data_IF_422022365302
#
_entry.id   IF_422022365302
#
_cell.length_a   1.000
_cell.length_b   1.000
_cell.length_c   1.000
_cell.angle_alpha   90.00
_cell.angle_beta   90.00
_cell.angle_gamma   90.00
#
_symmetry.space_group_name_H-M   'P 1'
#
loop_
_entity.id
_entity.type
_entity.pdbx_description
1 polymer ?
#
# COMPACT_ATOMS: atom_id res chain seq x y z
N UNK A 1 29.51 -6.19 -12.69
CA UNK A 1 28.70 -6.37 -11.30
C UNK A 1 27.10 -6.79 -11.64
N UNK A 2 26.80 -7.46 -10.53
CA UNK A 2 25.00 -7.95 -11.04
C UNK A 2 24.54 -7.62 -10.51
N UNK A 3 23.55 -6.42 -10.52
CA UNK A 3 22.02 -6.01 -10.80
C UNK A 3 21.79 -7.23 -9.48
N UNK A 4 21.71 -6.93 -7.92
CA UNK A 4 21.03 -7.60 -7.15
C UNK A 4 19.42 -7.26 -7.35
N UNK A 5 18.36 -7.97 -6.93
CA UNK A 5 17.30 -7.24 -6.38
C UNK A 5 16.93 -6.52 -5.25
N UNK A 6 15.98 -5.88 -4.92
CA UNK A 6 15.85 -4.67 -4.30
C UNK A 6 15.56 -5.12 -2.93
N UNK A 7 14.70 -6.76 -2.94
CA UNK A 7 14.47 -6.63 -1.49
C UNK A 7 15.65 -7.71 -0.67
N UNK A 8 16.48 -8.16 -1.65
CA UNK A 8 17.73 -8.81 -1.45
C UNK A 8 19.08 -8.02 -1.07
N UNK A 9 18.95 -6.62 -1.39
CA UNK A 9 20.29 -5.70 -1.09
C UNK A 9 19.61 -5.11 -0.06
N UNK A 10 18.61 -4.09 0.11
CA UNK A 10 18.21 -2.93 0.59
C UNK A 10 17.16 -2.81 2.04
N UNK A 11 16.31 -3.97 1.67
CA UNK A 11 15.20 -4.19 2.35
C UNK A 11 16.40 -5.15 4.04
N UNK A 12 16.63 -6.47 3.09
CA UNK A 12 18.23 -7.42 4.43
C UNK A 12 18.70 -6.51 4.74
N UNK A 13 19.46 -5.24 4.57
CA UNK A 13 19.75 -4.35 5.35
C UNK A 13 19.52 -3.24 6.03
N UNK A 14 18.27 -2.91 5.64
CA UNK A 14 17.62 -1.96 6.55
C UNK A 14 16.86 -2.68 7.55
N UNK A 15 16.67 -4.10 7.66
CA UNK A 15 16.09 -4.66 8.76
C UNK A 15 17.44 -5.30 9.68
N UNK A 16 18.54 -5.41 8.70
CA UNK A 16 19.69 -5.91 9.97
C UNK A 16 20.02 -4.36 10.70
N UNK A 17 19.53 -3.55 9.84
CA UNK A 17 19.83 -1.92 10.80
C UNK A 17 18.91 -1.48 11.66
N UNK A 18 17.67 -2.33 11.84
CA UNK A 18 16.89 -2.38 12.43
C UNK A 18 15.67 -0.97 12.44
N UNK A 19 15.74 -0.48 11.16
CA UNK A 19 14.84 0.87 10.71
C UNK A 19 13.68 0.55 10.98
N UNK A 20 12.96 2.05 11.28
CA UNK A 20 11.88 1.87 11.98
C UNK A 20 11.63 1.66 13.23
N UNK A 21 12.54 0.58 13.88
CA UNK A 21 12.55 0.04 15.38
C UNK A 21 11.63 0.85 16.48
N UNK A 22 12.33 2.26 16.81
CA UNK A 22 11.70 3.16 17.51
C UNK A 22 9.88 3.62 17.46
N UNK A 23 9.87 3.63 16.10
CA UNK A 23 8.44 3.59 15.72
C UNK A 23 7.55 2.13 16.38
N UNK A 24 7.81 1.15 15.62
CA UNK A 24 7.44 0.07 16.04
C UNK A 24 7.35 -0.16 17.95
N UNK A 25 8.37 0.18 18.09
CA UNK A 25 8.12 0.08 20.06
C UNK A 25 7.14 1.01 20.55
N UNK A 26 6.94 2.29 19.94
CA UNK A 26 6.10 3.09 20.41
C UNK A 26 5.03 2.71 20.03
N UNK A 27 4.71 2.05 18.71
CA UNK A 27 3.27 1.43 18.33
C UNK A 27 2.87 0.56 19.45
N UNK A 28 3.78 -0.27 19.59
CA UNK A 28 3.16 -1.42 20.84
C UNK A 28 2.72 -0.34 21.81
N UNK A 29 2.88 0.27 22.51
CA UNK A 29 2.39 1.01 23.39
C UNK A 29 1.49 2.08 23.17
N UNK A 30 1.29 2.66 22.13
CA UNK A 30 0.11 3.62 22.25
C UNK A 30 -1.09 2.77 21.12
N UNK A 31 -1.83 2.96 21.57
CA UNK A 31 -3.20 3.16 20.04
C UNK A 31 -3.47 3.81 19.20
N UNK A 32 -2.44 4.84 19.03
CA UNK A 32 -2.09 5.61 17.94
C UNK A 32 -1.16 6.55 17.87
N UNK A 33 -0.18 6.54 16.59
CA UNK A 33 1.33 6.97 16.36
C UNK A 33 1.05 7.60 14.88
N UNK A 34 1.34 9.14 15.08
CA UNK A 34 2.11 9.69 13.73
C UNK A 34 3.00 9.85 13.40
N UNK A 35 3.50 9.55 12.27
CA UNK A 35 5.33 9.67 11.86
C UNK A 35 4.93 10.68 10.75
N UNK A 36 5.91 11.73 11.11
CA UNK A 36 5.94 12.53 9.94
C UNK A 36 7.28 12.55 9.33
N UNK A 37 7.62 13.08 8.03
CA UNK A 37 8.65 13.29 7.15
C UNK A 37 8.92 12.00 6.38
N UNK A 38 8.10 11.23 6.24
CA UNK A 38 8.02 9.85 5.57
C UNK A 38 7.78 10.59 3.87
N UNK A 39 8.46 10.62 3.19
CA UNK A 39 8.67 11.30 1.87
C UNK A 39 8.87 9.91 0.51
N UNK A 40 8.48 9.95 -0.58
CA UNK A 40 8.55 8.84 -1.16
C UNK A 40 8.33 7.55 -0.66
N UNK A 41 9.12 6.43 -1.69
CA UNK A 41 8.85 5.13 -0.88
C UNK A 41 8.89 4.99 0.43
N UNK A 42 8.91 5.55 1.20
CA UNK A 42 9.67 5.37 2.89
C UNK A 42 8.42 4.80 3.68
N UNK A 43 6.70 5.01 3.48
CA UNK A 43 6.08 4.62 3.29
C UNK A 43 5.98 2.87 3.28
N UNK A 44 5.88 2.56 2.07
CA UNK A 44 5.78 1.35 1.72
C UNK A 44 7.37 0.21 2.61
N UNK A 45 8.18 1.09 2.15
CA UNK A 45 9.57 0.02 3.20
C UNK A 45 8.81 0.31 4.59
N UNK A 46 8.40 1.30 5.13
CA UNK A 46 8.14 0.74 6.58
C UNK A 46 7.11 -0.03 7.01
N UNK A 47 6.36 0.01 6.50
CA UNK A 47 4.77 -1.22 6.04
C UNK A 47 5.94 -2.60 5.71
N UNK A 48 6.57 -2.95 4.78
CA UNK A 48 7.48 -3.99 4.63
C UNK A 48 7.62 -4.60 5.81
N UNK A 49 8.76 -3.82 6.67
CA UNK A 49 9.56 -3.59 7.53
C UNK A 49 8.64 -4.38 8.62
N UNK A 50 7.38 -3.49 8.93
CA UNK A 50 6.73 -4.16 9.69
C UNK A 50 6.19 -5.89 9.63
N UNK A 51 5.61 -5.45 8.80
CA UNK A 51 5.22 -6.65 8.15
C UNK A 51 6.01 -8.04 8.44
N UNK A 52 7.16 -8.13 7.88
CA UNK A 52 8.29 -8.95 8.10
C UNK A 52 8.81 -9.13 9.97
N UNK A 53 9.15 -8.07 10.34
CA UNK A 53 9.73 -8.03 11.58
C UNK A 53 8.06 -8.48 12.60
N UNK A 54 6.87 -7.87 12.77
CA UNK A 54 5.70 -8.05 13.17
C UNK A 54 5.22 -8.98 13.28
N UNK A 55 5.39 -9.69 12.05
CA UNK A 55 3.96 -10.87 11.16
C UNK A 55 2.62 -10.39 11.27
N UNK A 56 2.09 -9.75 11.22
CA UNK A 56 1.09 -9.12 11.66
C UNK A 56 0.47 -8.94 10.08
N UNK A 57 -0.88 -8.72 9.98
CA UNK A 57 -1.57 -8.48 8.49
C UNK A 57 -2.13 -6.82 8.76
N UNK A 58 -1.47 -6.20 7.82
CA UNK A 58 -1.49 -4.80 8.08
C UNK A 58 -2.73 -4.16 6.90
N UNK A 59 -3.31 -3.09 7.09
CA UNK A 59 -4.31 -2.65 5.98
C UNK A 59 -2.93 -1.03 6.25
N UNK A 60 -3.07 -1.01 4.40
CA UNK A 60 -2.48 0.46 4.35
C UNK A 60 -3.63 1.13 3.67
N UNK A 61 -3.89 2.20 3.68
CA UNK A 61 -4.62 3.63 3.39
C UNK A 61 -3.93 4.62 2.36
N UNK A 62 -4.17 4.71 1.63
CA UNK A 62 -3.50 5.86 0.59
C UNK A 62 -4.63 6.90 0.34
N UNK A 63 -4.15 7.95 -0.13
CA UNK A 63 -5.27 9.48 0.30
C UNK A 63 -5.96 9.33 -2.02
N UNK A 64 -4.88 8.62 -2.63
CA UNK A 64 -5.41 8.43 -3.75
C UNK A 64 -5.25 7.19 -4.79
N UNK A 65 -5.72 6.70 -6.09
CA UNK A 65 -5.73 5.42 -6.60
C UNK A 65 -4.28 5.30 -6.89
N UNK A 66 -4.18 6.39 -7.40
CA UNK A 66 -2.65 6.12 -8.26
C UNK A 66 -1.36 6.10 -6.99
N UNK A 67 -1.32 6.48 -5.71
CA UNK A 67 -0.62 6.19 -4.32
C UNK A 67 -0.64 4.80 -4.11
N UNK A 68 -1.98 4.15 -4.19
CA UNK A 68 -2.49 3.39 -3.78
C UNK A 68 -1.91 1.51 -4.87
N UNK A 69 -1.72 1.94 -6.37
CA UNK A 69 -0.94 1.55 -7.06
C UNK A 69 -0.18 1.63 -7.23
N UNK A 70 1.09 2.40 -6.90
CA UNK A 70 2.29 2.08 -6.67
C UNK A 70 2.95 2.03 -5.66
N UNK A 71 1.96 2.28 -4.17
CA UNK A 71 2.60 1.37 -3.18
C UNK A 71 2.53 0.35 -3.17
N UNK A 72 1.31 -0.49 -3.99
CA UNK A 72 1.19 -1.79 -3.99
C UNK A 72 2.09 -2.74 -5.16
N UNK A 73 2.40 -1.88 -5.85
CA UNK A 73 3.78 -2.51 -7.20
C UNK A 73 4.63 -2.16 -6.11
N UNK A 74 5.58 -1.51 -5.04
CA UNK A 74 6.40 -1.35 -4.80
C UNK A 74 6.02 -2.49 -3.06
N UNK A 75 5.56 -2.91 -2.80
CA UNK A 75 5.08 -3.68 -1.44
C UNK A 75 5.40 -5.03 -2.49
N UNK A 76 4.33 -5.34 -3.26
CA UNK A 76 4.86 -6.72 -4.54
C UNK A 76 6.21 -6.68 -4.48
N UNK A 77 7.17 -5.99 -4.90
CA UNK A 77 8.53 -6.27 -4.89
C UNK A 77 9.01 -6.48 -3.43
N UNK A 78 8.81 -5.87 -2.83
CA UNK A 78 9.55 -5.83 -1.18
C UNK A 78 9.36 -6.93 -0.30
N UNK A 79 7.86 -7.74 -0.56
CA UNK A 79 7.21 -8.55 0.56
C UNK A 79 6.84 -9.70 -0.62
N UNK A 80 7.14 -10.07 -1.89
CA UNK A 80 6.51 -10.74 -2.50
C UNK A 80 4.99 -10.28 -2.80
N UNK A 81 4.56 -11.02 -4.24
CA UNK A 81 3.37 -10.62 -4.48
C UNK A 81 2.25 -11.54 -4.11
N UNK A 82 2.60 -12.83 -3.80
CA UNK A 82 1.41 -13.56 -2.62
C UNK A 82 1.15 -12.97 -1.90
N UNK A 83 1.95 -11.91 -0.74
CA UNK A 83 1.52 -11.45 0.06
C UNK A 83 0.80 -10.08 0.66
N UNK A 84 0.71 -9.92 -0.73
CA UNK A 84 -0.07 -8.51 -1.06
C UNK A 84 -1.70 -8.04 -1.81
N UNK A 85 -2.22 -7.62 -0.98
CA UNK A 85 -4.26 -7.97 -1.43
C UNK A 85 -4.25 -6.07 -2.52
N UNK A 86 -4.58 -5.58 -3.28
CA UNK A 86 -4.61 -4.76 -3.68
C UNK A 86 -6.78 -4.21 -3.51
N UNK A 87 -7.23 -3.62 -2.47
CA UNK A 87 -8.38 -2.97 -2.46
C UNK A 87 -8.96 -1.88 -3.36
N UNK A 88 -9.44 -1.78 -4.74
CA UNK A 88 -9.08 -0.67 -5.35
C UNK A 88 -10.79 -0.08 -4.87
N UNK A 89 -10.89 1.36 -5.03
CA UNK A 89 -11.87 2.29 -5.58
C UNK A 89 -12.76 1.58 -6.28
N UNK A 90 -14.28 1.55 -5.25
CA UNK A 90 -15.67 1.15 -5.95
C UNK A 90 -15.68 2.18 -7.27
N UNK A 91 -15.96 1.43 -8.59
CA UNK A 91 -15.85 2.31 -9.78
C UNK A 91 -17.25 3.31 -9.77
N UNK A 92 -18.34 2.66 -8.74
CA UNK A 92 -19.21 3.36 -8.81
C UNK A 92 -19.39 5.05 -7.42
N UNK A 93 -19.49 5.72 -8.05
CA UNK A 93 -19.93 6.59 -6.76
C UNK A 93 -21.13 7.01 -5.96
N UNK A 94 -20.88 6.92 -4.63
CA UNK A 94 -22.34 6.14 -3.76
C UNK A 94 -23.05 7.51 -4.23
N UNK A 95 -24.14 7.01 -4.42
CA UNK A 95 -25.20 8.30 -5.20
C UNK A 95 -25.25 8.37 -5.71
N UNK A 96 -24.58 8.01 -7.17
CA UNK A 96 -24.43 7.98 -8.72
C UNK A 96 -25.68 7.43 -8.90
N UNK A 97 -26.65 7.88 -9.51
CA UNK A 97 -28.34 7.40 -9.90
C UNK A 97 -27.85 7.14 -11.56
N UNK A 98 -27.74 5.66 -11.70
CA UNK A 98 -27.66 5.68 -13.20
C UNK A 98 -28.34 5.90 -14.08
N UNK A 99 -28.40 7.10 -14.52
CA UNK A 99 -29.17 7.40 -15.66
C UNK A 99 -30.36 6.68 -16.72
N UNK A 100 -30.59 6.10 -16.26
CA UNK A 100 -31.83 5.37 -17.20
C UNK A 100 -32.05 5.64 -18.14
N UNK A 101 -30.58 5.13 -19.47
CA UNK A 101 -30.55 5.42 -20.51
C UNK A 101 -32.28 5.22 -20.96
N UNK A 102 -33.09 6.65 -21.16
CA UNK A 102 -34.00 6.29 -22.06
C UNK A 102 -34.03 5.04 -22.99
N UNK A 103 -34.81 4.08 -23.10
CA UNK A 103 -34.85 3.01 -24.06
C UNK A 103 -35.54 3.88 -25.53
N UNK A 104 -36.30 4.67 -25.53
CA UNK A 104 -37.38 5.64 -26.72
C UNK A 104 -35.38 5.97 -27.80
N UNK A 105 -34.73 5.91 -27.58
CA UNK A 105 -33.55 6.25 -28.68
C UNK A 105 -33.26 4.67 -29.65
N UNK A 106 -33.76 3.80 -29.66
CA UNK A 106 -33.47 2.56 -30.51
C UNK A 106 -34.72 2.39 -31.60
N UNK A 107 -35.27 3.31 -31.91
CA UNK A 107 -36.36 3.18 -33.08
C UNK A 107 -36.61 4.25 -33.96
N UNK A 108 -35.49 4.39 -34.22
CA UNK A 108 -35.32 5.13 -35.60
C UNK A 108 -34.35 4.63 -37.03
N UNK A 109 -34.81 3.58 -37.03
CA UNK A 109 -34.60 3.59 -38.40
C UNK A 109 -35.42 2.30 -39.39
#
# INVERSE_FOLDING_TARGET
MSLQTINKSLLTKLLNQNFGEEIFQNWEKTEHLSVKGAVGSAVSILAAEAFLSQQKTILLITDDKEDSHYTTTEMEELVGEENVLHLPNSYTEPYQEERTKNANLVLRT
#
